data_IF_768579193804
#
_entry.id   IF_768579193804
#
_cell.length_a   1.000
_cell.length_b   1.000
_cell.length_c   1.000
_cell.angle_alpha   90.00
_cell.angle_beta   90.00
_cell.angle_gamma   90.00
#
_symmetry.space_group_name_H-M   'P 1'
#
loop_
_entity.id
_entity.type
_entity.pdbx_description
1 polymer ?
#
# COMPACT_ATOMS: atom_id res chain seq x y z
N UNK A 1 34.98 16.55 12.06
CA UNK A 1 35.87 15.53 11.96
C UNK A 1 36.07 14.76 12.98
N UNK A 2 36.10 13.97 13.04
CA UNK A 2 36.00 13.01 13.99
C UNK A 2 37.69 12.10 14.04
N UNK A 3 38.36 12.26 15.46
CA UNK A 3 39.57 11.14 15.24
C UNK A 3 39.16 9.92 16.22
N UNK A 4 38.72 9.25 15.56
CA UNK A 4 38.74 7.38 16.60
C UNK A 4 40.04 7.27 16.23
N UNK A 5 40.82 7.24 17.98
CA UNK A 5 42.39 7.56 18.71
C UNK A 5 42.21 6.05 18.23
N UNK A 6 43.01 4.73 17.72
CA UNK A 6 43.17 3.73 17.45
C UNK A 6 44.06 3.20 18.97
N UNK A 7 42.80 2.07 19.92
CA UNK A 7 43.65 2.17 20.50
C UNK A 7 45.13 0.74 20.32
N UNK A 8 45.08 0.24 19.09
CA UNK A 8 46.55 0.00 19.12
C UNK A 8 47.90 0.50 18.44
N UNK A 9 48.82 0.67 19.12
CA UNK A 9 50.08 1.95 18.77
C UNK A 9 50.64 1.64 17.83
N UNK A 10 50.86 0.07 16.96
CA UNK A 10 51.66 0.35 15.86
C UNK A 10 50.52 0.94 14.82
N UNK A 11 49.15 0.15 14.36
CA UNK A 11 48.28 0.99 13.55
C UNK A 11 48.09 2.25 13.89
N UNK A 12 48.26 3.05 15.10
CA UNK A 12 47.97 4.37 15.20
C UNK A 12 49.20 4.79 14.49
N UNK A 13 50.57 4.48 14.31
CA UNK A 13 51.89 5.11 13.83
C UNK A 13 52.13 4.64 12.49
N UNK A 14 51.77 3.74 12.14
CA UNK A 14 51.67 2.84 10.67
C UNK A 14 50.83 3.55 9.53
N UNK A 15 49.43 3.55 9.94
CA UNK A 15 48.19 4.11 9.72
C UNK A 15 47.67 5.62 9.73
N UNK A 16 47.97 6.40 8.62
CA UNK A 16 47.39 7.51 8.74
C UNK A 16 45.41 7.47 7.88
N UNK A 17 44.63 7.43 8.62
CA UNK A 17 43.14 7.51 8.01
C UNK A 17 43.04 8.73 7.61
N UNK A 18 43.06 9.16 6.17
CA UNK A 18 42.47 10.57 6.22
C UNK A 18 41.39 10.48 5.07
N UNK A 19 39.95 10.40 6.00
CA UNK A 19 38.66 10.16 6.15
C UNK A 19 38.15 11.36 5.04
N UNK A 20 37.98 11.41 3.79
CA UNK A 20 37.04 12.08 3.03
C UNK A 20 36.22 11.23 2.57
N UNK A 21 34.93 11.62 2.81
CA UNK A 21 33.75 11.01 2.29
C UNK A 21 32.91 11.53 0.94
N UNK A 22 33.06 10.53 0.20
CA UNK A 22 32.45 11.15 -1.04
C UNK A 22 30.81 10.66 -0.97
N UNK A 23 29.83 12.08 -0.93
CA UNK A 23 28.55 11.76 -0.36
C UNK A 23 27.71 12.05 -1.93
N UNK A 24 27.10 10.82 -2.12
CA UNK A 24 26.11 10.87 -3.40
C UNK A 24 24.89 11.91 -2.80
N UNK A 25 24.95 13.07 -3.72
CA UNK A 25 23.27 14.23 -3.69
C UNK A 25 22.46 13.46 -4.72
N UNK A 26 20.92 13.20 -4.35
CA UNK A 26 20.17 13.12 -4.75
C UNK A 26 19.56 14.29 -5.11
N UNK A 27 19.25 15.28 -6.16
CA UNK A 27 18.47 16.22 -6.44
C UNK A 27 16.99 15.83 -6.96
N UNK A 28 16.75 14.71 -6.71
CA UNK A 28 15.14 14.16 -6.67
C UNK A 28 14.12 14.15 -5.74
N UNK A 29 14.89 15.11 -4.68
CA UNK A 29 13.76 14.08 -2.83
C UNK A 29 12.54 15.37 -3.47
N UNK A 30 12.15 16.06 -4.04
CA UNK A 30 11.25 16.52 -4.32
C UNK A 30 9.85 15.70 -4.73
N UNK A 31 10.53 14.86 -5.72
CA UNK A 31 9.49 13.99 -6.49
C UNK A 31 8.27 13.05 -5.05
N UNK A 32 9.54 12.88 -3.90
CA UNK A 32 8.72 12.06 -3.15
C UNK A 32 7.27 13.22 -2.23
N UNK A 33 7.33 14.09 -2.55
CA UNK A 33 5.77 15.14 -2.42
C UNK A 33 4.98 14.24 -2.75
N UNK A 34 4.89 12.81 -3.98
CA UNK A 34 3.80 12.59 -4.55
C UNK A 34 3.26 11.64 -2.61
N UNK A 35 4.30 11.30 -2.12
CA UNK A 35 4.09 10.42 -0.33
C UNK A 35 3.58 11.41 0.51
N UNK A 36 3.65 12.78 -0.21
CA UNK A 36 3.39 13.76 1.09
C UNK A 36 1.33 13.65 0.74
N UNK A 37 1.09 13.39 -0.81
CA UNK A 37 -0.22 13.67 -0.97
C UNK A 37 -0.94 12.56 -0.74
N UNK A 38 -0.12 11.17 -0.98
CA UNK A 38 -0.46 9.77 -0.54
C UNK A 38 -0.96 9.77 1.26
N UNK A 39 0.03 10.40 1.87
CA UNK A 39 -0.39 11.02 3.17
C UNK A 39 -1.29 11.27 3.85
N UNK A 40 -1.47 12.58 2.99
CA UNK A 40 -2.15 13.57 3.44
C UNK A 40 -4.24 12.65 2.98
N UNK A 41 -3.64 11.96 2.03
CA UNK A 41 -5.18 11.13 1.78
C UNK A 41 -5.78 10.33 2.76
N UNK A 42 -4.33 9.95 3.24
CA UNK A 42 -4.58 8.53 4.50
C UNK A 42 -4.75 8.84 5.37
N UNK A 43 -4.42 9.97 6.22
CA UNK A 43 -4.83 10.76 7.23
C UNK A 43 -6.14 11.25 7.84
N UNK A 44 -6.43 11.93 6.22
CA UNK A 44 -8.09 12.09 6.20
C UNK A 44 -8.97 11.27 5.98
N UNK A 45 -8.55 10.09 5.64
CA UNK A 45 -9.68 8.99 5.58
C UNK A 45 -9.08 7.92 7.66
N UNK A 46 -8.32 8.08 7.78
CA UNK A 46 -8.21 7.82 9.23
C UNK A 46 -9.27 8.51 10.34
N UNK A 47 -8.84 9.98 10.20
CA UNK A 47 -9.65 10.91 10.70
C UNK A 47 -11.69 10.41 10.26
N UNK A 48 -11.30 10.38 9.23
CA UNK A 48 -13.03 9.96 8.96
C UNK A 48 -13.40 8.77 9.69
N UNK A 49 -12.44 7.35 9.80
CA UNK A 49 -12.93 6.32 10.65
C UNK A 49 -13.12 6.75 12.07
N UNK A 50 -11.77 7.57 12.48
CA UNK A 50 -12.36 8.31 13.82
C UNK A 50 -13.60 8.54 14.27
N UNK A 51 -13.83 9.50 13.23
CA UNK A 51 -15.21 10.15 13.57
C UNK A 51 -16.31 9.47 13.81
N UNK A 52 -16.60 8.38 12.28
CA UNK A 52 -17.62 7.46 12.76
C UNK A 52 -17.67 6.49 13.53
N UNK A 53 -16.60 6.02 14.29
CA UNK A 53 -16.42 5.14 15.41
C UNK A 53 -16.31 6.12 16.79
N UNK A 54 -16.26 7.11 17.32
CA UNK A 54 -16.39 8.07 17.80
C UNK A 54 -17.94 8.16 18.27
N UNK A 55 -18.61 8.51 16.86
CA UNK A 55 -20.03 8.99 16.90
C UNK A 55 -21.23 7.69 16.94
N UNK A 56 -20.47 6.00 16.89
CA UNK A 56 -20.96 5.01 17.15
C UNK A 56 -21.05 4.44 18.33
N UNK A 57 -19.57 5.39 19.25
CA UNK A 57 -19.57 4.91 20.54
C UNK A 57 -20.20 5.70 21.63
N UNK A 58 -20.51 7.18 20.95
CA UNK A 58 -21.30 7.91 21.85
C UNK A 58 -23.23 7.56 21.44
N UNK A 59 -23.26 6.72 20.60
CA UNK A 59 -24.75 5.99 20.74
C UNK A 59 -24.49 4.65 20.99
N UNK A 60 -23.81 4.03 22.14
CA UNK A 60 -23.03 3.00 22.92
C UNK A 60 -22.90 2.12 21.96
N UNK A 61 -22.67 1.93 20.56
CA UNK A 61 -22.33 0.75 19.60
C UNK A 61 -21.10 1.04 19.64
N UNK A 62 -19.82 0.17 19.91
CA UNK A 62 -18.97 -0.16 20.02
C UNK A 62 -18.01 -1.15 18.64
N UNK A 63 -17.89 0.08 17.87
CA UNK A 63 -17.85 -0.02 16.45
C UNK A 63 -16.81 0.52 15.60
N UNK A 64 -15.07 -0.85 15.24
CA UNK A 64 -14.41 0.27 14.49
C UNK A 64 -14.16 -0.84 13.17
N UNK A 65 -14.66 -0.31 11.96
CA UNK A 65 -14.05 -0.69 10.81
C UNK A 65 -12.88 -0.56 10.09
N UNK A 66 -12.89 -1.00 8.77
CA UNK A 66 -11.02 -1.27 8.14
C UNK A 66 -10.40 -0.01 7.77
N UNK A 67 -9.39 1.13 8.81
CA UNK A 67 -8.42 1.58 8.00
C UNK A 67 -8.37 1.80 6.72
N UNK A 68 -8.07 0.46 6.06
CA UNK A 68 -7.85 0.37 4.71
C UNK A 68 -9.28 0.92 3.59
N UNK A 69 -10.89 0.90 4.56
CA UNK A 69 -12.21 0.74 3.33
C UNK A 69 -11.40 1.88 2.14
N UNK A 70 -11.06 3.09 2.73
CA UNK A 70 -10.72 4.27 1.59
C UNK A 70 -9.72 4.09 0.78
N UNK A 71 -9.19 3.04 0.75
CA UNK A 71 -7.98 2.73 -0.39
C UNK A 71 -8.71 2.04 -1.20
N UNK A 72 -8.92 2.00 -2.53
CA UNK A 72 -9.22 1.07 -3.28
C UNK A 72 -8.50 0.69 -4.07
N UNK A 73 -8.63 -0.59 -5.10
CA UNK A 73 -7.56 -1.20 -5.69
C UNK A 73 -6.81 -1.00 -6.70
N UNK A 74 -7.92 0.14 -7.02
CA UNK A 74 -7.71 0.98 -8.81
C UNK A 74 -6.30 2.24 -8.32
N UNK A 75 -6.97 3.12 -7.17
CA UNK A 75 -6.40 3.46 -6.53
C UNK A 75 -4.79 3.35 -6.09
N UNK A 76 -4.92 2.27 -5.13
CA UNK A 76 -3.22 1.74 -4.99
C UNK A 76 -2.55 1.49 -6.22
N UNK A 77 -3.05 0.87 -7.48
CA UNK A 77 -2.19 0.41 -8.32
C UNK A 77 -1.83 2.00 -8.83
N UNK A 78 -3.04 3.17 -9.35
CA UNK A 78 -2.17 4.38 -9.64
C UNK A 78 -1.22 4.91 -8.96
N UNK A 79 -0.90 4.70 -7.64
CA UNK A 79 -0.08 4.98 -6.52
C UNK A 79 1.21 4.31 -7.14
N UNK A 80 0.95 2.99 -6.85
CA UNK A 80 2.31 2.56 -7.49
C UNK A 80 2.89 2.72 -9.08
N UNK A 81 2.34 2.84 -9.59
CA UNK A 81 2.36 3.81 -11.23
C UNK A 81 2.99 4.58 -10.70
N UNK A 82 2.62 5.48 -10.21
CA UNK A 82 2.99 6.88 -10.71
C UNK A 82 4.59 6.88 -9.31
N UNK A 83 4.72 5.80 -8.64
CA UNK A 83 6.00 5.86 -8.02
C UNK A 83 7.20 5.01 -8.96
N UNK A 84 6.79 3.82 -9.81
CA UNK A 84 7.37 3.72 -11.01
C UNK A 84 7.86 4.23 -11.53
N UNK A 85 6.92 5.16 -12.53
CA UNK A 85 7.32 6.55 -13.31
C UNK A 85 8.32 7.33 -12.48
N UNK A 86 8.06 7.75 -11.40
CA UNK A 86 9.26 8.22 -10.45
C UNK A 86 10.37 7.78 -10.74
N UNK A 87 10.88 6.48 -10.25
CA UNK A 87 11.85 5.66 -10.65
C UNK A 87 12.18 5.62 -11.70
N UNK A 88 11.68 5.75 -12.99
CA UNK A 88 12.09 5.48 -14.21
C UNK A 88 13.03 6.92 -14.73
N UNK A 89 11.86 7.87 -14.42
CA UNK A 89 12.55 9.34 -13.82
C UNK A 89 13.73 9.54 -13.71
N UNK A 90 14.33 8.88 -12.05
CA UNK A 90 15.32 9.22 -11.43
C UNK A 90 16.26 8.11 -12.37
N UNK A 91 16.23 7.26 -13.21
CA UNK A 91 17.30 6.53 -13.62
C UNK A 91 17.05 5.28 -12.84
N UNK A 92 16.19 4.95 -12.01
CA UNK A 92 16.51 4.22 -10.90
C UNK A 92 17.70 4.71 -9.66
N UNK A 93 17.79 5.50 -9.59
CA UNK A 93 19.00 5.97 -9.04
C UNK A 93 18.89 5.72 -7.47
N UNK A 94 17.84 5.91 -6.75
CA UNK A 94 17.31 5.85 -5.39
C UNK A 94 17.34 3.74 -5.39
N UNK A 95 17.13 3.31 -6.01
CA UNK A 95 17.25 1.93 -5.89
C UNK A 95 18.36 1.08 -5.89
N UNK A 96 19.05 1.98 -7.01
CA UNK A 96 20.55 1.38 -6.73
C UNK A 96 21.57 1.84 -6.30
N UNK A 97 21.32 2.67 -5.28
CA UNK A 97 22.04 3.41 -4.04
C UNK A 97 21.58 2.53 -2.66
N UNK A 98 20.31 1.79 -2.48
CA UNK A 98 19.87 1.43 -1.30
C UNK A 98 20.60 -0.03 -1.78
N UNK A 99 20.69 -0.63 -3.05
CA UNK A 99 21.65 -2.12 -3.32
C UNK A 99 23.17 -2.02 -3.16
N UNK A 100 23.56 -0.77 -3.52
CA UNK A 100 24.82 -0.45 -3.03
C UNK A 100 25.47 -0.27 -1.64
N UNK A 101 24.54 0.19 -0.63
CA UNK A 101 24.59 0.03 0.39
C UNK A 101 24.96 -1.05 1.31
N UNK A 102 23.94 -1.95 1.06
CA UNK A 102 23.66 -3.35 0.98
C UNK A 102 25.13 -4.10 0.43
N UNK A 103 25.04 -3.78 -0.52
CA UNK A 103 26.61 -4.46 -1.27
C UNK A 103 27.77 -3.81 -0.38
N UNK A 104 27.89 -3.30 -0.41
CA UNK A 104 28.86 -2.65 0.56
C UNK A 104 28.99 -3.17 1.82
N UNK A 105 28.17 -3.17 2.71
CA UNK A 105 27.83 -3.91 4.20
C UNK A 105 28.41 -5.03 4.12
N UNK A 106 27.39 -6.03 3.05
CA UNK A 106 28.38 -7.14 2.88
C UNK A 106 29.33 -7.41 2.47
N UNK A 107 30.34 -6.56 1.67
CA UNK A 107 31.34 -7.05 1.47
C UNK A 107 32.38 -6.29 2.27
N UNK A 108 32.10 -5.16 2.95
CA UNK A 108 32.64 -3.90 3.95
C UNK A 108 33.65 -3.54 3.45
N UNK A 109 33.42 -3.02 2.20
CA UNK A 109 34.45 -2.14 1.01
C UNK A 109 34.34 -0.71 1.58
N UNK A 110 32.46 -0.32 1.07
CA UNK A 110 32.34 1.25 1.35
C UNK A 110 31.03 1.19 2.51
N UNK A 111 30.92 2.62 2.86
CA UNK A 111 29.76 3.04 3.51
C UNK A 111 28.86 3.75 2.66
N UNK A 112 27.75 3.43 2.45
CA UNK A 112 27.35 4.26 1.46
C UNK A 112 25.75 4.97 2.15
N UNK A 113 25.93 6.01 2.78
CA UNK A 113 24.65 6.46 3.14
C UNK A 113 23.37 6.59 2.10
N UNK A 114 21.75 6.36 3.05
CA UNK A 114 20.74 6.09 1.72
C UNK A 114 19.30 6.28 3.22
N UNK A 115 19.02 7.58 2.08
CA UNK A 115 17.64 7.59 2.92
C UNK A 115 16.63 6.40 2.97
N UNK A 116 16.62 5.51 3.79
CA UNK A 116 15.88 4.61 4.16
C UNK A 116 14.64 4.15 4.16
N UNK A 117 14.34 5.42 4.80
CA UNK A 117 12.81 5.56 4.70
C UNK A 117 12.09 6.52 3.21
N UNK A 118 12.92 6.76 2.51
CA UNK A 118 12.45 7.27 1.06
C UNK A 118 12.24 5.99 0.34
N UNK A 119 12.61 4.94 0.25
CA UNK A 119 12.82 3.82 -0.36
C UNK A 119 11.56 2.52 0.77
N UNK A 120 11.96 2.96 1.77
CA UNK A 120 10.41 2.09 2.14
C UNK A 120 9.51 2.04 1.95
N UNK A 121 9.28 3.54 1.92
CA UNK A 121 7.90 4.22 1.29
C UNK A 121 7.79 4.00 -0.33
N UNK A 122 8.30 4.44 -1.03
CA UNK A 122 8.03 3.71 -2.21
C UNK A 122 7.72 2.28 -2.64
N UNK A 123 8.99 1.22 -2.04
CA UNK A 123 8.70 0.16 -2.00
C UNK A 123 7.79 -0.74 -1.49
N UNK A 124 7.17 0.25 -0.41
CA UNK A 124 5.65 -0.44 0.09
C UNK A 124 4.61 -0.26 -0.68
N UNK A 125 4.75 0.44 -1.49
CA UNK A 125 3.55 1.28 -1.98
C UNK A 125 3.47 0.50 -3.63
N UNK A 126 4.78 0.18 -4.09
CA UNK A 126 4.68 -0.62 -5.22
C UNK A 126 4.60 -2.19 -4.53
N UNK A 127 4.81 -2.66 -3.52
CA UNK A 127 4.81 -4.09 -3.44
C UNK A 127 3.38 -4.28 -3.19
N UNK A 128 2.62 -3.21 -2.60
CA UNK A 128 1.04 -3.42 -2.15
C UNK A 128 0.36 -3.31 -3.22
N UNK A 129 0.81 -2.44 -4.13
CA UNK A 129 0.29 -2.47 -5.68
C UNK A 129 0.55 -3.53 -6.11
N UNK A 130 1.32 -4.55 -6.39
CA UNK A 130 1.59 -5.75 -6.71
C UNK A 130 0.96 -6.79 -5.95
N UNK A 131 0.38 -6.91 -4.70
CA UNK A 131 -0.11 -7.49 -3.57
C UNK A 131 -1.80 -7.13 -4.14
N UNK A 132 -1.75 -6.11 -4.32
CA UNK A 132 -3.65 -5.62 -5.09
C UNK A 132 -3.34 -6.31 -6.66
N UNK A 133 -2.99 -6.18 -7.40
CA UNK A 133 -3.10 -7.10 -8.95
C UNK A 133 -2.87 -8.77 -8.49
N UNK A 134 -1.97 -9.09 -7.53
CA UNK A 134 -2.42 -10.51 -7.26
C UNK A 134 -3.29 -10.96 -7.08
N UNK A 135 -3.93 -10.14 -6.06
CA UNK A 135 -4.97 -10.51 -4.98
C UNK A 135 -6.68 -10.39 -6.63
N UNK A 136 -6.27 -9.36 -7.54
CA UNK A 136 -7.40 -9.35 -8.46
C UNK A 136 -7.18 -10.89 -9.60
N UNK A 137 -5.84 -10.94 -9.40
CA UNK A 137 -5.43 -12.19 -10.92
C UNK A 137 -5.97 -13.86 -10.16
N UNK A 138 -5.79 -13.82 -8.79
CA UNK A 138 -6.46 -15.08 -7.87
C UNK A 138 -7.91 -14.80 -7.64
N UNK A 139 -8.51 -13.99 -7.89
CA UNK A 139 -9.94 -13.19 -7.24
C UNK A 139 -10.26 -13.83 -5.67
N UNK A 140 -9.25 -13.40 -5.45
CA UNK A 140 -9.20 -13.59 -3.31
C UNK A 140 -8.76 -12.42 -2.66
N UNK A 141 -9.47 -12.44 -1.61
CA UNK A 141 -8.96 -10.93 -0.67
C UNK A 141 -7.70 -11.51 0.34
N UNK A 142 -7.15 -10.47 0.10
CA UNK A 142 -6.05 -10.37 0.82
C UNK A 142 -5.84 -9.29 1.81
N UNK A 143 -5.55 -9.60 3.34
CA UNK A 143 -5.81 -8.52 4.65
C UNK A 143 -4.56 -7.44 4.56
N UNK A 144 -4.70 -6.36 4.21
CA UNK A 144 -4.17 -5.56 4.42
C UNK A 144 -3.07 -5.46 5.38
N UNK A 145 -3.56 -5.35 6.69
CA UNK A 145 -2.67 -6.06 7.90
C UNK A 145 -1.50 -6.70 7.79
N UNK A 146 -1.82 -7.91 7.19
CA UNK A 146 -1.06 -9.29 6.49
C UNK A 146 0.15 -8.47 5.63
N UNK A 147 -0.35 -8.61 4.71
CA UNK A 147 0.40 -7.56 3.95
C UNK A 147 1.71 -6.81 4.22
N UNK A 148 1.02 -5.59 4.86
CA UNK A 148 2.19 -4.32 5.63
C UNK A 148 3.09 -4.96 6.92
N UNK A 149 2.49 -6.48 7.33
CA UNK A 149 2.86 -6.63 8.75
C UNK A 149 4.44 -7.65 8.11
N UNK A 150 3.90 -8.90 7.25
CA UNK A 150 5.34 -9.38 6.21
C UNK A 150 6.32 -8.71 5.67
N UNK A 151 5.43 -7.42 5.03
CA UNK A 151 6.75 -6.44 4.34
C UNK A 151 7.52 -5.67 5.33
N UNK A 152 7.17 -5.06 6.61
CA UNK A 152 8.06 -4.94 7.74
C UNK A 152 9.07 -5.83 8.32
N UNK A 153 8.60 -7.19 7.89
CA UNK A 153 9.51 -7.95 8.86
C UNK A 153 10.32 -8.71 7.55
N UNK A 154 10.55 -8.36 6.26
CA UNK A 154 11.27 -8.62 5.52
C UNK A 154 12.32 -7.07 5.37
N UNK A 155 11.76 -6.20 4.88
CA UNK A 155 12.41 -4.91 4.81
C UNK A 155 13.45 -5.06 6.64
N UNK A 156 12.80 -4.73 7.20
CA UNK A 156 13.94 -4.85 8.69
C UNK A 156 14.81 -5.91 8.61
N UNK A 157 15.22 -7.01 7.93
CA UNK A 157 15.83 -7.82 7.86
C UNK A 157 16.19 -8.51 6.47
N UNK A 158 15.94 -7.25 5.61
CA UNK A 158 16.67 -7.48 4.16
C UNK A 158 18.11 -7.26 4.31
N UNK A 159 19.15 -7.14 4.80
CA UNK A 159 20.40 -6.91 4.79
C UNK A 159 20.65 -8.65 5.56
N UNK A 160 20.24 -9.14 6.60
CA UNK A 160 20.40 -10.84 7.14
C UNK A 160 19.96 -11.24 5.72
N UNK A 161 18.78 -11.35 5.25
CA UNK A 161 18.36 -12.19 3.94
C UNK A 161 19.24 -12.27 3.07
N UNK A 162 20.05 -11.01 2.74
CA UNK A 162 20.43 -10.86 1.38
C UNK A 162 21.77 -11.87 1.88
N UNK A 163 22.76 -11.52 3.14
CA UNK A 163 24.16 -11.42 3.63
C UNK A 163 23.89 -12.83 3.35
N UNK A 164 22.48 -13.81 3.96
CA UNK A 164 22.32 -15.40 4.12
C UNK A 164 21.70 -15.88 3.06
N UNK A 165 21.85 -15.21 2.22
CA UNK A 165 21.12 -15.87 0.70
C UNK A 165 21.84 -16.71 -0.43
N UNK A 166 21.59 -17.92 -1.16
CA UNK A 166 22.96 -18.36 -1.76
C UNK A 166 23.79 -18.09 -2.04
N UNK A 167 24.65 -18.53 -2.25
CA UNK A 167 26.12 -17.94 -2.98
C UNK A 167 26.26 -17.40 -4.03
N UNK A 168 25.25 -18.05 -4.89
CA UNK A 168 24.75 -17.26 -5.87
C UNK A 168 24.59 -15.95 -5.99
N UNK A 169 23.59 -15.34 -5.30
CA UNK A 169 22.55 -14.34 -4.96
C UNK A 169 23.70 -13.33 -4.80
N UNK A 170 24.08 -13.88 -3.26
CA UNK A 170 25.48 -12.99 -2.83
C UNK A 170 26.39 -12.49 -3.56
N UNK A 171 27.26 -13.75 -4.34
CA UNK A 171 28.19 -13.26 -5.29
C UNK A 171 27.95 -12.11 -6.50
N UNK A 172 26.79 -12.44 -6.74
CA UNK A 172 25.84 -11.06 -7.91
C UNK A 172 26.15 -9.70 -7.48
N UNK A 173 25.78 -9.47 -5.71
CA UNK A 173 25.11 -8.17 -4.97
C UNK A 173 26.62 -8.01 -5.05
N UNK A 174 28.18 -8.64 -4.32
CA UNK A 174 29.56 -8.61 -3.83
C UNK A 174 29.88 -7.98 -5.45
N UNK A 175 29.96 -8.64 -6.00
CA UNK A 175 30.60 -8.72 -7.23
C UNK A 175 30.38 -7.48 -7.98
N UNK A 176 29.24 -7.32 -8.33
CA UNK A 176 28.75 -5.36 -8.94
C UNK A 176 29.21 -4.74 -7.68
N UNK A 177 29.21 -4.09 -6.93
CA UNK A 177 29.50 -3.19 -5.51
C UNK A 177 31.00 -3.07 -5.46
N UNK A 178 31.80 -4.43 -5.42
CA UNK A 178 33.13 -4.24 -5.59
C UNK A 178 33.38 -4.08 -6.82
N UNK A 179 33.05 -4.27 -7.95
CA UNK A 179 33.54 -3.34 -9.42
C UNK A 179 33.60 -2.03 -9.08
N UNK A 180 32.09 -1.28 -8.85
CA UNK A 180 32.15 -0.25 -8.91
C UNK A 180 33.20 0.95 -7.67
N UNK A 181 33.13 -0.26 -6.37
CA UNK A 181 34.63 0.51 -5.42
C UNK A 181 35.90 0.56 -5.94
N UNK A 182 35.96 -0.36 -6.41
CA UNK A 182 37.48 -0.38 -7.26
C UNK A 182 37.69 0.56 -8.59
N UNK A 183 36.72 1.18 -8.90
CA UNK A 183 36.41 2.42 -9.99
C UNK A 183 37.22 3.15 -9.48
N UNK A 184 37.02 3.87 -8.06
CA UNK A 184 38.28 4.72 -7.10
C UNK A 184 39.19 4.01 -7.22
N UNK A 185 39.73 3.31 -7.08
CA UNK A 185 41.32 2.75 -6.64
C UNK A 185 41.72 3.40 -8.12
N UNK A 186 43.33 3.71 -7.87
CA UNK A 186 43.72 4.41 -9.31
C UNK A 186 44.75 3.75 -9.21
N UNK A 187 45.03 3.75 -10.92
CA UNK A 187 46.20 2.43 -11.21
C UNK A 187 47.17 3.30 -10.74
N UNK A 188 48.39 2.37 -10.36
CA UNK A 188 49.65 3.11 -9.85
C UNK A 188 50.45 1.96 -10.38
N UNK A 189 51.50 2.33 -11.22
CA UNK A 189 52.46 2.10 -11.53
C UNK A 189 53.73 1.15 -10.07
N UNK A 190 53.80 -0.19 -10.58
CA UNK A 190 54.50 -1.18 -9.72
C UNK A 190 55.97 -0.29 -8.84
N UNK A 191 55.89 0.74 -9.46
CA UNK A 191 57.39 1.60 -8.79
C UNK A 191 56.69 2.52 -7.48
N UNK A 192 55.72 3.16 -8.46
CA UNK A 192 55.18 3.88 -7.14
C UNK A 192 54.52 3.67 -6.29
N UNK A 193 54.04 2.42 -6.11
CA UNK A 193 53.11 1.69 -5.06
C UNK A 193 54.22 0.57 -4.13
N UNK A 194 55.45 0.93 -4.70
CA UNK A 194 56.86 0.39 -4.00
C UNK A 194 57.72 1.59 -3.12
N UNK A 195 57.22 2.21 -3.31
CA UNK A 195 57.81 4.29 -3.26
C UNK A 195 56.48 4.24 -1.89
N UNK A 196 55.51 4.42 -1.83
CA UNK A 196 54.24 4.98 -1.25
C UNK A 196 53.88 4.14 -0.55
N UNK A 197 53.40 3.41 0.36
CA UNK A 197 52.29 2.81 1.27
C UNK A 197 51.17 3.05 1.41
N UNK A 198 50.74 4.35 0.68
CA UNK A 198 49.93 5.04 0.99
C UNK A 198 48.73 4.24 0.06
N UNK A 199 46.89 4.39 0.59
CA UNK A 199 46.03 3.54 -0.36
C UNK A 199 45.41 5.26 -0.77
N UNK A 200 45.20 4.92 -1.92
CA UNK A 200 44.26 6.61 -2.72
C UNK A 200 43.37 5.93 -3.45
N UNK A 201 41.59 6.60 -2.49
CA UNK A 201 40.82 6.63 -3.45
C UNK A 201 39.94 7.65 -3.59
N UNK A 202 39.42 8.10 -5.10
CA UNK A 202 39.53 8.85 -5.74
C UNK A 202 37.92 9.10 -5.95
N UNK A 203 37.30 10.20 -6.10
CA UNK A 203 36.12 10.31 -6.78
C UNK A 203 35.61 9.84 -7.96
N UNK A 204 35.07 9.16 -8.55
CA UNK A 204 35.11 8.45 -10.06
C UNK A 204 33.25 8.81 -10.52
N UNK A 205 32.94 8.48 -11.65
CA UNK A 205 31.89 8.52 -12.05
C UNK A 205 31.15 6.89 -12.22
N UNK A 206 29.91 6.90 -11.55
CA UNK A 206 29.53 5.83 -11.73
C UNK A 206 28.66 5.77 -12.96
N UNK A 207 28.75 4.34 -13.68
CA UNK A 207 28.61 4.12 -14.77
C UNK A 207 26.81 4.57 -15.17
N UNK A 208 26.73 5.31 -15.82
CA UNK A 208 25.30 5.30 -16.62
C UNK A 208 24.40 4.24 -16.50
N UNK A 209 24.52 2.85 -17.11
CA UNK A 209 24.12 2.12 -17.26
C UNK A 209 23.92 1.09 -15.97
N UNK A 210 23.14 0.87 -15.24
CA UNK A 210 22.65 0.06 -13.91
C UNK A 210 22.34 -1.33 -14.46
N UNK A 211 23.64 -2.14 -13.63
CA UNK A 211 22.97 -3.95 -13.98
C UNK A 211 22.02 -3.90 -13.48
N UNK A 212 20.79 -4.74 -14.05
CA UNK A 212 19.74 -5.23 -13.48
C UNK A 212 19.66 -6.30 -13.05
N UNK A 213 21.40 -7.42 -13.14
CA UNK A 213 21.00 -8.21 -12.58
C UNK A 213 21.26 -8.01 -11.12
N UNK A 214 22.53 -7.08 -11.13
CA UNK A 214 22.64 -6.90 -9.47
C UNK A 214 21.77 -5.87 -8.51
N UNK A 215 20.34 -5.43 -9.45
CA UNK A 215 18.94 -5.21 -9.01
C UNK A 215 18.53 -5.91 -8.42
N UNK A 216 17.96 -7.13 -9.21
CA UNK A 216 16.89 -8.02 -9.45
C UNK A 216 17.75 -8.80 -7.62
N UNK A 217 18.63 -9.44 -8.03
CA UNK A 217 19.41 -9.98 -7.04
C UNK A 217 19.92 -9.83 -5.89
N UNK A 218 19.79 -7.80 -5.92
CA UNK A 218 19.60 -7.39 -4.28
C UNK A 218 17.83 -7.51 -3.88
N UNK A 219 16.82 -6.87 -4.67
CA UNK A 219 15.67 -7.20 -4.05
C UNK A 219 14.85 -8.49 -3.91
N UNK A 220 15.56 -9.38 -4.39
CA UNK A 220 15.08 -11.16 -4.37
C UNK A 220 14.45 -11.40 -2.71
N UNK A 221 14.72 -10.53 -1.77
CA UNK A 221 13.89 -11.04 -0.95
C UNK A 221 12.16 -10.35 -0.49
N UNK A 222 11.99 -9.46 -1.69
CA UNK A 222 10.28 -9.26 -2.28
C UNK A 222 10.31 -10.01 -2.91
N UNK A 223 10.48 -10.61 -3.97
CA UNK A 223 10.26 -11.50 -4.83
C UNK A 223 9.71 -12.62 -3.63
N UNK A 224 10.52 -13.22 -2.98
CA UNK A 224 9.99 -14.40 -2.05
C UNK A 224 8.80 -13.99 -1.60
N UNK A 225 9.13 -12.94 -0.80
CA UNK A 225 7.90 -12.10 -0.18
C UNK A 225 6.22 -11.83 -1.15
N UNK A 226 6.50 -11.68 -2.57
CA UNK A 226 5.32 -11.70 -3.42
C UNK A 226 4.68 -13.45 -3.03
N UNK A 227 6.13 -13.88 -3.81
CA UNK A 227 5.45 -15.47 -3.54
C UNK A 227 4.97 -16.17 -2.59
N UNK A 228 5.21 -15.82 -1.30
CA UNK A 228 4.61 -16.26 0.02
C UNK A 228 3.20 -15.69 -0.39
N UNK A 229 2.88 -14.71 -0.47
CA UNK A 229 1.65 -13.92 -0.83
C UNK A 229 0.59 -14.95 -1.94
N UNK A 230 1.42 -14.90 -3.22
CA UNK A 230 0.74 -15.45 -3.88
C UNK A 230 0.16 -17.16 -3.39
N UNK A 231 1.13 -17.83 -2.93
CA UNK A 231 1.09 -18.97 -2.05
C UNK A 231 -0.26 -19.13 -1.01
N UNK A 232 -0.34 -17.94 -0.44
CA UNK A 232 -1.22 -17.59 0.48
C UNK A 232 -2.60 -17.67 0.16
N UNK A 233 -2.32 -16.91 -0.94
CA UNK A 233 -3.77 -16.49 -1.99
C UNK A 233 -4.61 -17.91 -2.27
N UNK A 234 -3.90 -18.85 -3.02
CA UNK A 234 -3.67 -20.30 -3.35
C UNK A 234 -4.26 -21.15 -2.54
N UNK A 235 -3.80 -21.36 -1.50
CA UNK A 235 -3.90 -22.50 -0.15
C UNK A 235 -5.05 -21.37 0.12
N UNK A 236 -5.55 -20.16 0.28
CA UNK A 236 -7.06 -19.84 0.82
C UNK A 236 -8.09 -19.93 0.22
N UNK A 237 -7.58 -19.77 -1.09
CA UNK A 237 -8.91 -20.14 -2.42
C UNK A 237 -8.74 -22.00 -2.38
N UNK A 238 -8.17 -22.72 -2.19
CA UNK A 238 -8.41 -24.44 -2.19
C UNK A 238 -9.21 -24.46 -1.01
N UNK A 239 -9.10 -23.77 -0.18
CA UNK A 239 -9.48 -23.79 1.45
C UNK A 239 -11.36 -23.32 1.30
N UNK A 240 -10.91 -22.55 0.80
CA UNK A 240 -13.01 -21.79 0.11
C UNK A 240 -13.28 -22.81 -0.81
N UNK A 241 -12.33 -23.48 -1.33
CA UNK A 241 -13.33 -24.65 -2.33
C UNK A 241 -14.17 -25.58 -1.72
N UNK A 242 -12.84 -25.92 -0.67
CA UNK A 242 -13.40 -27.33 0.16
C UNK A 242 -14.09 -27.12 1.34
N UNK A 243 -14.19 -25.65 1.76
CA UNK A 243 -14.87 -25.41 3.28
C UNK A 243 -16.01 -24.36 2.55
N UNK A 244 -16.59 -24.72 1.74
CA UNK A 244 -17.55 -23.62 1.40
C UNK A 244 -18.14 -22.58 2.68
N UNK A 245 -18.29 -21.67 2.61
CA UNK A 245 -18.72 -20.86 3.37
C UNK A 245 -20.45 -20.98 3.21
N UNK A 246 -20.96 -21.18 4.76
CA UNK A 246 -22.59 -21.96 4.61
C UNK A 246 -23.04 -20.41 4.25
N UNK A 247 -23.60 -20.24 3.31
CA UNK A 247 -24.67 -19.55 2.97
C UNK A 247 -25.34 -19.33 4.59
N UNK A 248 -25.94 -18.85 5.24
CA UNK A 248 -27.04 -18.85 6.17
C UNK A 248 -27.74 -18.52 5.43
N UNK A 249 -28.62 -18.53 4.14
CA UNK A 249 -29.73 -19.33 3.56
C UNK A 249 -30.61 -19.80 4.40
N UNK A 250 -30.89 -19.25 5.75
CA UNK A 250 -32.31 -19.78 6.61
C UNK A 250 -33.77 -19.78 5.55
N UNK A 251 -33.57 -21.30 4.82
CA UNK A 251 -34.39 -21.36 3.96
C UNK A 251 -36.16 -20.99 4.21
N UNK A 252 -36.97 -19.78 4.17
CA UNK A 252 -38.10 -19.78 4.15
C UNK A 252 -38.91 -20.60 3.71
N UNK A 253 -38.76 -21.88 4.08
CA UNK A 253 -39.61 -23.38 2.90
C UNK A 253 -41.53 -22.83 3.49
N UNK A 254 -41.93 -21.43 3.86
CA UNK A 254 -43.30 -21.41 3.77
C UNK A 254 -43.48 -19.94 2.83
N UNK A 255 -43.27 -19.71 2.32
CA UNK A 255 -44.06 -18.99 1.01
C UNK A 255 -43.53 -19.25 -0.96
N UNK A 256 -43.64 -20.70 -1.20
CA UNK A 256 -43.40 -21.18 -2.55
C UNK A 256 -44.53 -21.44 -3.24
N UNK A 257 -45.46 -20.42 -2.98
CA UNK A 257 -46.74 -20.55 -3.66
C UNK A 257 -47.25 -19.09 -4.30
N UNK A 258 -47.41 -18.50 -5.50
CA UNK A 258 -47.51 -17.53 -6.03
C UNK A 258 -46.88 -16.25 -6.64
N UNK A 259 -45.80 -16.94 -7.03
CA UNK A 259 -44.86 -15.79 -7.96
C UNK A 259 -44.17 -16.34 -9.21
N UNK A 260 -44.97 -15.36 -10.39
CA UNK A 260 -44.38 -15.93 -11.44
C UNK A 260 -42.92 -16.14 -12.44
N UNK A 261 -43.37 -16.58 -13.23
CA UNK A 261 -41.88 -17.61 -13.82
C UNK A 261 -40.63 -16.33 -14.10
N UNK A 262 -41.42 -14.94 -14.36
CA UNK A 262 -40.48 -13.85 -14.22
C UNK A 262 -39.54 -12.65 -13.50
N UNK A 263 -41.20 -13.47 -12.28
CA UNK A 263 -40.12 -12.75 -11.00
C UNK A 263 -39.30 -13.88 -10.48
N UNK A 264 -39.61 -15.14 -10.49
CA UNK A 264 -38.18 -15.77 -10.11
C UNK A 264 -37.30 -15.74 -10.77
N UNK A 265 -36.68 -15.28 -12.37
CA UNK A 265 -35.76 -14.82 -12.95
C UNK A 265 -35.14 -12.74 -12.29
N UNK A 266 -36.32 -12.91 -11.98
CA UNK A 266 -35.93 -11.06 -11.35
C UNK A 266 -35.68 -11.08 -10.10
N UNK A 267 -36.25 -12.34 -8.74
CA UNK A 267 -35.75 -12.07 -7.61
C UNK A 267 -34.49 -13.17 -7.53
N UNK A 268 -34.22 -13.83 -8.56
CA UNK A 268 -32.75 -14.73 -9.08
C UNK A 268 -31.95 -13.37 -8.74
N UNK A 269 -31.89 -12.85 -10.02
CA UNK A 269 -31.25 -11.57 -10.43
C UNK A 269 -31.13 -10.92 -9.02
N UNK A 270 -32.14 -9.85 -8.34
CA UNK A 270 -31.97 -9.05 -7.69
C UNK A 270 -32.02 -9.98 -5.85
N UNK A 271 -32.03 -11.28 -6.19
CA UNK A 271 -31.59 -11.96 -4.32
C UNK A 271 -30.71 -12.27 -4.40
N UNK A 272 -29.38 -11.98 -5.85
CA UNK A 272 -28.00 -11.96 -5.45
C UNK A 272 -27.16 -10.62 -5.03
N UNK A 273 -28.08 -9.29 -5.32
CA UNK A 273 -27.93 -7.52 -4.67
C UNK A 273 -28.69 -7.35 -3.92
N UNK A 274 -27.82 -6.54 -3.19
CA UNK A 274 -28.42 -5.80 -2.22
C UNK A 274 -29.35 -4.60 -2.63
N UNK A 275 -30.46 -3.63 -2.76
CA UNK A 275 -30.55 -2.37 -3.34
C UNK A 275 -29.46 -1.42 -2.83
N UNK A 276 -28.73 -1.41 -2.25
CA UNK A 276 -27.11 -0.74 -1.47
C UNK A 276 -26.69 -0.90 -3.23
N UNK A 277 -26.21 -2.35 -3.44
CA UNK A 277 -25.58 -2.68 -4.39
C UNK A 277 -26.15 -1.75 -5.64
N UNK A 278 -27.41 -1.94 -5.87
CA UNK A 278 -28.16 -1.65 -7.04
C UNK A 278 -27.68 -0.07 -7.69
N UNK A 279 -28.54 0.34 -6.26
CA UNK A 279 -28.25 1.98 -6.24
C UNK A 279 -27.20 2.69 -6.77
N UNK A 280 -25.88 1.93 -5.69
CA UNK A 280 -24.38 2.65 -5.82
C UNK A 280 -23.19 1.84 -6.88
N UNK A 281 -24.09 0.46 -7.19
CA UNK A 281 -22.83 0.05 -8.22
C UNK A 281 -21.96 -0.55 -7.75
N UNK A 282 -21.71 -0.32 -5.86
CA UNK A 282 -20.75 -1.30 -5.31
C UNK A 282 -20.78 -2.29 -4.57
N UNK A 283 -20.05 -3.39 -5.79
CA UNK A 283 -20.41 -5.15 -5.53
C UNK A 283 -19.48 -4.99 -3.60
N UNK A 284 -20.31 -5.53 -3.49
CA UNK A 284 -19.70 -6.21 -2.16
C UNK A 284 -19.02 -7.44 -1.52
N UNK A 285 -19.98 -8.54 -2.74
CA UNK A 285 -19.30 -9.77 -2.76
C UNK A 285 -18.17 -9.90 -3.62
N UNK A 286 -17.88 -9.39 -4.52
CA UNK A 286 -16.87 -9.74 -5.72
C UNK A 286 -15.80 -8.81 -6.10
N UNK A 287 -15.60 -7.93 -5.06
CA UNK A 287 -14.76 -6.96 -4.46
C UNK A 287 -13.53 -7.96 -3.92
N UNK A 288 -12.08 -7.63 -5.17
CA UNK A 288 -11.09 -8.30 -5.21
C UNK A 288 -10.11 -7.35 -4.74
N UNK A 289 -9.39 -7.41 -3.95
CA UNK A 289 -8.05 -6.32 -3.53
C UNK A 289 -7.09 -7.04 -1.93
N UNK A 290 -6.73 -6.05 -2.20
CA UNK A 290 -6.10 -6.08 -0.53
C UNK A 290 -7.00 -4.94 0.20
N UNK A 291 -8.17 -5.77 1.21
CA UNK A 291 -9.34 -5.50 1.67
C UNK A 291 -9.26 -6.57 2.88
N UNK A 292 -9.61 -6.28 4.14
CA UNK A 292 -9.84 -6.78 5.15
C UNK A 292 -11.12 -7.62 5.33
N UNK A 293 -11.11 -9.65 5.65
CA UNK A 293 -12.13 -9.62 5.86
C UNK A 293 -13.15 -9.43 6.98
N UNK A 294 -14.20 -9.11 6.08
CA UNK A 294 -15.91 -8.83 7.14
C UNK A 294 -17.07 -9.34 6.26
N UNK A 295 -17.91 -9.31 7.26
CA UNK A 295 -19.94 -9.44 7.08
C UNK A 295 -19.96 -8.73 6.07
N UNK A 296 -19.90 -8.98 4.80
CA UNK A 296 -20.89 -8.17 3.54
C UNK A 296 -21.80 -8.07 3.75
N UNK A 297 -22.92 -9.00 4.15
CA UNK A 297 -24.34 -9.25 4.31
C UNK A 297 -25.00 -9.54 5.79
N UNK A 298 -26.21 -9.14 6.29
CA UNK A 298 -26.77 -9.43 7.56
C UNK A 298 -27.98 -9.81 6.75
N UNK A 299 -28.84 -10.93 7.36
CA UNK A 299 -30.24 -11.55 6.97
C UNK A 299 -31.26 -11.37 8.32
N UNK A 300 -31.74 -10.08 7.43
CA UNK A 300 -33.30 -9.73 8.74
C UNK A 300 -34.78 -10.55 7.69
N UNK A 301 -35.15 -11.69 8.18
CA UNK A 301 -36.08 -12.29 7.91
C UNK A 301 -36.41 -12.77 6.00
N UNK A 302 -34.93 -13.37 6.02
CA UNK A 302 -34.89 -14.06 5.08
C UNK A 302 -34.28 -12.89 4.07
N UNK A 303 -34.56 -11.94 3.81
CA UNK A 303 -34.01 -10.88 3.16
C UNK A 303 -32.73 -10.09 3.20
N UNK A 304 -32.36 -10.36 2.05
CA UNK A 304 -30.43 -9.91 2.03
C UNK A 304 -30.02 -8.55 2.41
N UNK A 305 -29.37 -7.78 3.19
CA UNK A 305 -28.99 -6.57 3.39
C UNK A 305 -27.82 -6.36 3.42
N UNK A 306 -26.85 -4.79 3.23
CA UNK A 306 -25.49 -4.63 3.23
C UNK A 306 -25.49 -4.69 4.71
N UNK A 307 -24.29 -5.13 5.55
CA UNK A 307 -23.85 -4.75 6.33
C UNK A 307 -23.37 -3.48 6.83
N UNK A 308 -23.17 -2.76 7.95
CA UNK A 308 -22.21 -1.74 8.40
C UNK A 308 -20.57 -1.72 7.37
N UNK A 309 -20.52 -2.48 8.10
CA UNK A 309 -18.92 -3.31 7.50
C UNK A 309 -18.84 -3.46 6.12
N UNK A 310 -20.17 -3.98 5.39
CA UNK A 310 -19.76 -3.74 3.92
C UNK A 310 -20.54 -2.24 3.39
N UNK A 311 -21.12 -1.31 3.74
CA UNK A 311 -21.01 0.19 3.31
C UNK A 311 -19.88 0.66 3.53
N UNK A 312 -19.60 0.63 4.81
CA UNK A 312 -18.01 1.40 5.41
C UNK A 312 -16.96 0.79 4.16
N UNK A 313 -16.54 -0.79 4.18
CA UNK A 313 -15.60 -1.16 3.17
C UNK A 313 -15.55 -0.80 2.06
N UNK A 314 -16.82 -1.15 1.55
CA UNK A 314 -17.16 -0.95 0.28
C UNK A 314 -16.75 0.93 -0.23
N UNK A 315 -16.19 2.02 0.73
CA UNK A 315 -16.10 2.94 0.52
C UNK A 315 -17.09 4.13 0.80
N UNK A 316 -17.85 3.92 1.52
CA UNK A 316 -19.35 5.15 1.66
C UNK A 316 -19.90 4.75 3.24
N UNK A 317 -19.98 6.15 3.44
CA UNK A 317 -20.45 6.81 4.68
C UNK A 317 -21.81 7.52 4.46
N UNK A 318 -23.06 7.46 6.02
CA UNK A 318 -24.05 8.12 5.51
C UNK A 318 -23.62 9.41 6.85
N UNK A 319 -23.69 10.37 6.11
CA UNK A 319 -23.57 11.59 6.85
C UNK A 319 -25.24 12.38 7.10
N UNK A 320 -25.27 12.48 8.38
CA UNK A 320 -26.43 12.74 9.06
C UNK A 320 -27.84 11.69 8.89
N UNK A 321 -27.23 10.52 8.97
CA UNK A 321 -28.53 9.68 8.45
C UNK A 321 -29.20 9.85 7.31
N UNK A 322 -29.11 10.86 5.97
CA UNK A 322 -29.85 11.40 5.29
C UNK A 322 -28.94 10.76 3.71
N UNK A 323 -27.91 11.52 4.04
CA UNK A 323 -27.01 11.14 2.70
C UNK A 323 -26.26 10.31 2.55
N UNK A 324 -25.98 9.07 1.55
CA UNK A 324 -24.92 8.30 1.41
C UNK A 324 -23.82 9.19 0.41
N UNK A 325 -22.49 8.96 1.29
CA UNK A 325 -21.36 9.84 0.90
C UNK A 325 -20.25 8.77 0.52
N UNK A 326 -19.56 8.96 -0.92
CA UNK A 326 -18.70 7.68 -0.48
C UNK A 326 -17.18 9.02 -0.01
N UNK A 327 -16.37 7.95 0.82
CA UNK A 327 -15.35 8.36 1.96
C UNK A 327 -14.26 9.15 0.57
N UNK A 328 -14.17 8.72 -0.30
CA UNK A 328 -12.98 9.06 -1.43
C UNK A 328 -13.40 10.54 -2.04
N UNK A 329 -14.48 10.70 -2.14
CA UNK A 329 -15.43 12.75 -2.21
C UNK A 329 -15.68 13.34 -1.26
N UNK A 330 -15.22 13.13 -0.35
CA UNK A 330 -15.55 13.49 1.15
C UNK A 330 -14.55 14.51 1.42
N UNK A 331 -13.28 14.20 1.19
CA UNK A 331 -12.72 15.41 1.57
C UNK A 331 -13.00 16.71 0.20
N UNK A 332 -13.34 16.30 -0.91
CA UNK A 332 -13.72 17.27 -1.94
C UNK A 332 -15.05 17.95 -1.38
N UNK A 333 -15.84 17.18 -0.83
CA UNK A 333 -17.04 17.59 -0.54
C UNK A 333 -16.76 18.96 0.67
N UNK A 334 -15.77 18.63 1.24
CA UNK A 334 -15.58 19.54 2.48
C UNK A 334 -14.81 20.68 2.22
N UNK A 335 -13.78 20.70 1.06
CA UNK A 335 -13.28 21.58 0.41
C UNK A 335 -14.13 22.53 -0.54
N UNK A 336 -15.63 21.80 -1.40
CA UNK A 336 -16.59 22.88 -2.09
C UNK A 336 -17.31 23.59 -0.69
N UNK A 337 -17.14 22.91 0.16
CA UNK A 337 -18.09 23.56 1.76
C UNK A 337 -17.24 24.94 1.72
N UNK A 338 -15.91 24.55 2.50
CA UNK A 338 -15.28 25.68 2.99
C UNK A 338 -14.52 26.45 1.83
N UNK A 339 -14.39 26.32 0.26
CA UNK A 339 -14.36 27.42 -0.59
C UNK A 339 -15.30 27.98 -1.09
N UNK A 340 -16.80 27.39 -1.14
CA UNK A 340 -18.32 28.04 -1.25
C UNK A 340 -17.79 27.44 -3.47
N UNK A 341 -16.95 26.62 -3.84
CA UNK A 341 -16.49 26.94 -4.63
C UNK A 341 -17.13 25.33 -5.53
N UNK A 342 -17.49 24.71 -6.77
CA UNK A 342 -17.72 23.37 -7.31
C UNK A 342 -16.66 23.47 -8.12
N UNK A 343 -15.51 23.04 -7.39
CA UNK A 343 -14.09 22.76 -8.53
C UNK A 343 -14.31 21.45 -8.95
N UNK A 344 -15.18 20.59 -8.23
CA UNK A 344 -15.28 19.12 -8.39
C UNK A 344 -16.62 18.25 -8.88
N UNK A 345 -17.11 17.76 -9.43
CA UNK A 345 -18.18 16.96 -9.45
C UNK A 345 -18.35 15.51 -8.86
N UNK A 346 -19.00 15.74 -7.67
CA UNK A 346 -19.34 14.85 -6.54
C UNK A 346 -21.23 14.61 -6.51
N UNK A 347 -21.06 13.25 -6.41
CA UNK A 347 -22.38 12.53 -6.28
C UNK A 347 -22.34 11.53 -4.86
N UNK A 348 -23.99 11.84 -4.85
CA UNK A 348 -24.05 11.78 -3.13
C UNK A 348 -25.74 10.88 -3.63
N UNK A 349 -25.97 9.97 -2.95
CA UNK A 349 -27.26 9.41 -2.66
C UNK A 349 -27.94 9.48 -1.31
N UNK A 350 -29.31 9.98 -1.84
CA UNK A 350 -30.36 10.26 -0.50
C UNK A 350 -30.50 8.70 0.00
N UNK A 351 -31.18 8.47 1.59
CA UNK A 351 -31.01 7.68 2.26
C UNK A 351 -32.39 7.90 3.01
N UNK A 352 -33.48 7.29 3.36
CA UNK A 352 -34.48 7.00 3.41
C UNK A 352 -34.89 6.07 4.26
N UNK A 353 -34.83 6.15 5.44
CA UNK A 353 -34.88 5.06 6.61
C UNK A 353 -33.39 4.32 6.25
N UNK A 354 -34.08 2.92 5.92
CA UNK A 354 -32.49 2.43 5.50
C UNK A 354 -32.43 1.78 4.35
N UNK A 355 -33.50 2.55 2.96
CA UNK A 355 -33.20 2.06 1.74
C UNK A 355 -32.23 3.57 1.13
N UNK A 356 -31.65 3.12 0.33
CA UNK A 356 -30.38 3.87 -0.90
C UNK A 356 -31.96 4.41 -1.75
N UNK A 357 -32.02 5.61 -2.45
CA UNK A 357 -32.34 5.86 -3.40
C UNK A 357 -31.43 5.51 -4.71
N UNK A 358 -32.23 5.51 -5.89
CA UNK A 358 -31.49 5.22 -7.03
C UNK A 358 -30.79 6.58 -7.69
N UNK A 359 -31.59 7.31 -7.57
CA UNK A 359 -31.36 8.78 -8.46
C UNK A 359 -30.07 9.52 -7.30
N UNK A 360 -29.00 9.42 -7.77
CA UNK A 360 -27.60 10.50 -7.37
C UNK A 360 -27.86 11.41 -7.59
N UNK A 361 -27.71 12.40 -6.33
CA UNK A 361 -27.72 14.17 -6.32
C UNK A 361 -26.15 14.91 -6.61
N UNK A 362 -25.87 15.79 -7.45
CA UNK A 362 -24.94 16.53 -7.45
C UNK A 362 -24.87 17.36 -6.03
N UNK A 363 -23.53 17.49 -5.48
CA UNK A 363 -23.07 18.19 -4.50
C UNK A 363 -22.72 19.45 -4.91
N UNK A 364 -23.42 20.33 -4.37
CA UNK A 364 -23.53 21.85 -4.14
C UNK A 364 -22.90 22.70 -3.06
N UNK A 365 -22.30 23.63 -2.61
CA UNK A 365 -22.24 24.53 -1.21
C UNK A 365 -23.02 23.96 -0.32
N UNK A 366 -24.38 24.50 -0.65
CA UNK A 366 -25.39 24.19 -0.13
C UNK A 366 -26.16 22.42 0.24
N UNK A 367 -25.36 21.72 -0.17
CA UNK A 367 -26.14 20.44 0.25
C UNK A 367 -25.77 19.96 1.42
N UNK A 368 -24.54 20.33 1.77
CA UNK A 368 -24.45 20.03 3.40
C UNK A 368 -24.03 21.11 4.37
N UNK A 369 -24.40 20.39 5.66
CA UNK A 369 -24.62 21.96 6.78
C UNK A 369 -22.78 21.30 7.27
N UNK A 370 -22.43 21.86 7.98
CA UNK A 370 -20.99 21.87 9.21
C UNK A 370 -21.32 20.45 9.97
N UNK A 371 -22.54 20.57 10.55
CA UNK A 371 -23.22 19.47 11.41
C UNK A 371 -23.35 18.61 10.35
N UNK A 372 -23.66 18.31 9.21
CA UNK A 372 -23.92 16.97 8.56
C UNK A 372 -22.46 16.17 8.40
N UNK A 373 -21.25 17.05 7.87
CA UNK A 373 -20.33 16.34 7.89
C UNK A 373 -19.51 16.27 9.37
N UNK A 374 -19.68 16.55 10.15
CA UNK A 374 -19.52 16.52 11.65
C UNK A 374 -20.52 14.71 12.12
N UNK A 375 -21.53 14.78 11.84
CA UNK A 375 -22.41 13.55 11.74
C UNK A 375 -22.36 12.33 10.79
N UNK A 376 -21.13 11.49 10.85
CA UNK A 376 -21.17 11.04 10.44
C UNK A 376 -21.58 9.48 10.76
N UNK A 377 -22.24 8.33 10.03
CA UNK A 377 -22.53 7.08 10.69
C UNK A 377 -22.62 6.66 9.47
N UNK A 378 -22.78 5.09 10.17
CA UNK A 378 -22.71 3.60 9.47
C UNK A 378 -23.98 2.79 9.75
N UNK A 379 -24.66 2.89 8.97
CA UNK A 379 -25.64 1.22 9.63
C UNK A 379 -26.50 0.72 8.40
N UNK A 380 -26.74 -0.37 9.04
CA UNK A 380 -27.61 -1.39 7.71
C UNK A 380 -28.19 -0.93 6.41
N UNK A 381 -27.84 -1.10 5.52
CA UNK A 381 -28.93 -0.52 4.22
C UNK A 381 -29.39 -1.70 4.11
N UNK A 382 -30.98 -1.52 3.43
CA UNK A 382 -31.65 -2.33 2.48
C UNK A 382 -31.82 -2.50 1.18
#
# INVERSE_FOLDING_TARGET
MYTLLESNSTNAQSRWEWLGEAVISDSWAWVHALHFYFGLQTIFSLGVLCLVAYQNARTGKLWIGDPFASVSTAGLVSRGVLVVLSWYLNSFWMLFEFCMSIGGQISKTQIVRVHTELVHADVLVVYLSLVGLLSSLFRERIDPSVAIFLFEVIYSKHLSLVASASAVIRKEVVKYSDIVFRLGVPKVSSAVAKMAPLRLWTAFQIPLAKDGTFLLASFFPYAILLSIIAGFALLHKIYRHFYPEKNRQRSSVMSRERSSISEKTAFDLKGNLTNFEISTGAELQTRFGIISDYSNYVYFKGMKFASADGVYCSGYVIANGKMLVSIKHLLSVVMIKATRSRFANVYVYEVEGNTVKDTARLVYPETFTWSDLWHLNVTVLL
#
